data_IF_809698387175
#
_entry.id   IF_809698387175
#
_cell.length_a   1.000
_cell.length_b   1.000
_cell.length_c   1.000
_cell.angle_alpha   90.00
_cell.angle_beta   90.00
_cell.angle_gamma   90.00
#
_symmetry.space_group_name_H-M   'P 1'
#
loop_
_entity.id
_entity.type
_entity.pdbx_description
1 polymer ?
#
# COMPACT_ATOMS: atom_id res chain seq x y z
N UNK A 1 -12.87 -3.01 0.52
CA UNK A 1 -13.41 -3.67 -0.99
C UNK A 1 -13.97 -4.92 -1.61
N UNK A 2 -14.44 -5.61 -1.33
CA UNK A 2 -15.09 -6.31 -1.18
C UNK A 2 -14.65 -7.71 -2.06
N UNK A 3 -13.74 -7.72 -2.85
CA UNK A 3 -12.89 -8.43 -3.34
C UNK A 3 -11.98 -9.54 -2.23
N UNK A 4 -11.29 -8.50 -1.49
CA UNK A 4 -10.61 -8.64 -0.33
C UNK A 4 -11.19 -9.70 0.70
N UNK A 5 -12.85 -9.61 1.30
CA UNK A 5 -13.72 -10.77 1.86
C UNK A 5 -14.17 -11.78 1.69
N UNK A 6 -13.75 -11.87 -0.07
CA UNK A 6 -13.85 -13.08 -0.86
C UNK A 6 -12.45 -13.57 -1.32
N UNK A 7 -11.77 -12.93 -1.62
CA UNK A 7 -10.66 -13.89 -2.63
C UNK A 7 -9.29 -13.54 -1.62
N UNK A 8 -9.30 -12.99 -0.31
CA UNK A 8 -8.14 -13.26 0.62
C UNK A 8 -8.89 -12.60 1.88
N UNK A 9 -9.17 -13.62 2.32
CA UNK A 9 -10.05 -13.42 4.03
C UNK A 9 -9.32 -13.72 4.78
N UNK A 10 -9.66 -12.54 5.71
CA UNK A 10 -8.86 -12.67 7.23
C UNK A 10 -8.83 -14.36 7.91
N UNK A 11 -10.08 -14.66 7.47
CA UNK A 11 -10.47 -16.04 8.49
C UNK A 11 -10.16 -16.80 7.03
N UNK A 12 -9.57 -17.69 7.38
CA UNK A 12 -9.46 -18.60 6.10
C UNK A 12 -10.59 -19.59 5.55
N UNK A 13 -11.91 -19.79 6.94
CA UNK A 13 -12.71 -20.48 6.12
C UNK A 13 -13.99 -19.49 5.69
N UNK A 14 -14.14 -18.39 5.91
CA UNK A 14 -15.52 -17.60 5.56
C UNK A 14 -15.34 -17.30 4.07
N UNK A 15 -13.90 -17.47 3.38
CA UNK A 15 -13.92 -16.55 2.51
C UNK A 15 -13.77 -17.68 1.13
N UNK A 16 -13.79 -17.72 -0.29
CA UNK A 16 -13.43 -18.67 -1.39
C UNK A 16 -11.69 -18.62 -2.01
N UNK A 17 -10.96 -18.14 -0.92
CA UNK A 17 -9.96 -17.90 -1.24
C UNK A 17 -9.10 -19.17 -2.02
N UNK A 18 -8.98 -20.43 -1.37
CA UNK A 18 -8.78 -21.65 -2.24
C UNK A 18 -8.93 -21.95 -3.47
N UNK A 19 -10.60 -21.51 -3.31
CA UNK A 19 -11.38 -21.81 -4.72
C UNK A 19 -10.84 -20.40 -5.81
N UNK A 20 -10.59 -19.71 -5.19
CA UNK A 20 -10.21 -18.62 -6.12
C UNK A 20 -8.60 -18.79 -6.86
N UNK A 21 -7.71 -19.64 -5.64
CA UNK A 21 -6.76 -19.27 -6.42
C UNK A 21 -6.49 -20.63 -6.75
N UNK A 22 -7.14 -21.78 -6.80
CA UNK A 22 -7.21 -22.73 -7.79
C UNK A 22 -8.22 -22.43 -9.36
N UNK A 23 -9.10 -21.74 -9.39
CA UNK A 23 -9.71 -20.95 -10.24
C UNK A 23 -8.74 -20.38 -11.07
N UNK A 24 -7.98 -19.30 -10.73
CA UNK A 24 -6.69 -18.22 -11.45
C UNK A 24 -6.08 -19.18 -12.10
N UNK A 25 -5.47 -19.87 -10.82
CA UNK A 25 -4.28 -20.98 -11.54
C UNK A 25 -4.89 -21.91 -13.08
N UNK A 26 -5.91 -22.50 -12.73
CA UNK A 26 -6.40 -23.21 -14.14
C UNK A 26 -7.05 -22.80 -15.23
N UNK A 27 -7.32 -20.85 -14.95
CA UNK A 27 -7.84 -20.38 -16.30
C UNK A 27 -6.77 -19.39 -16.73
N UNK A 28 -6.40 -18.53 -15.89
CA UNK A 28 -4.86 -18.04 -16.16
C UNK A 28 -3.65 -18.62 -16.40
N UNK A 29 -3.52 -20.12 -16.12
CA UNK A 29 -2.27 -20.79 -16.67
C UNK A 29 -1.36 -20.58 -15.11
N UNK A 30 -1.93 -19.29 -14.30
CA UNK A 30 -0.30 -19.38 -13.44
C UNK A 30 -1.03 -18.80 -12.09
N UNK A 31 0.20 -18.88 -10.91
CA UNK A 31 -0.47 -18.39 -9.84
C UNK A 31 -0.80 -16.75 -10.01
N UNK A 32 -2.08 -16.28 -9.52
CA UNK A 32 -2.47 -14.69 -9.35
C UNK A 32 -2.99 -14.67 -8.10
N UNK A 33 -1.75 -14.33 -7.07
CA UNK A 33 -2.25 -13.96 -6.10
C UNK A 33 -3.16 -12.59 -5.47
N UNK A 34 -4.28 -12.53 -5.02
CA UNK A 34 -5.45 -11.72 -4.26
C UNK A 34 -4.79 -10.49 -3.66
N UNK A 35 -4.83 -9.50 -3.63
CA UNK A 35 -3.61 -8.34 -2.54
C UNK A 35 -4.35 -8.54 -0.97
N UNK A 36 -3.35 -8.29 -0.09
CA UNK A 36 -4.04 -8.55 1.08
C UNK A 36 -4.40 -7.27 1.74
N UNK A 37 -6.01 -7.23 1.44
CA UNK A 37 -7.09 -6.40 1.45
C UNK A 37 -7.39 -6.30 2.80
N UNK A 38 -7.53 -7.15 3.59
CA UNK A 38 -7.61 -8.12 5.05
C UNK A 38 -6.44 -7.24 6.24
N UNK A 39 -5.20 -7.29 5.81
CA UNK A 39 -4.55 -6.58 7.12
C UNK A 39 -4.62 -4.84 6.46
N UNK A 40 -4.99 -4.56 5.58
CA UNK A 40 -4.97 -2.68 5.44
C UNK A 40 -4.12 -2.28 5.29
N UNK A 41 -2.84 -3.13 4.75
CA UNK A 41 -1.23 -2.69 4.41
C UNK A 41 -1.49 -1.27 3.14
N UNK A 42 -0.60 -0.58 3.58
CA UNK A 42 -0.35 0.73 2.07
C UNK A 42 -0.45 0.15 1.03
N UNK A 43 -1.09 0.75 0.08
CA UNK A 43 -1.33 0.08 -1.48
C UNK A 43 -1.83 -1.13 -1.66
N UNK A 44 -2.51 -1.52 -0.51
CA UNK A 44 -3.27 -2.85 -1.01
C UNK A 44 -3.97 -2.85 -2.06
N UNK A 45 -5.27 -1.55 -1.31
CA UNK A 45 -6.36 -1.43 -2.62
C UNK A 45 -6.10 -0.87 -3.73
N UNK A 46 -4.93 -0.35 -3.73
CA UNK A 46 -4.58 0.06 -5.45
C UNK A 46 -4.15 -1.22 -6.22
N UNK A 47 -3.20 -2.01 -5.29
CA UNK A 47 -2.81 -3.39 -6.07
C UNK A 47 -4.16 -4.40 -6.47
N UNK A 48 -5.38 -4.13 -5.56
CA UNK A 48 -6.48 -4.71 -5.77
C UNK A 48 -7.68 -4.60 -7.07
N UNK A 49 -7.29 -3.19 -6.79
CA UNK A 49 -8.33 -2.02 -8.30
C UNK A 49 -7.43 -2.95 -9.44
N UNK A 50 -6.32 -2.81 -9.45
CA UNK A 50 -5.49 -3.07 -10.39
C UNK A 50 -5.15 -4.92 -10.52
N UNK A 51 -5.48 -5.35 -10.06
CA UNK A 51 -5.62 -6.65 -10.50
C UNK A 51 -7.07 -6.96 -10.49
N UNK A 52 -8.16 -6.60 -10.52
CA UNK A 52 -9.73 -6.56 -10.78
C UNK A 52 -9.85 -6.43 -11.91
N UNK A 53 -8.46 -5.24 -12.59
CA UNK A 53 -9.37 -4.71 -14.19
C UNK A 53 -8.28 -5.67 -15.16
N UNK A 54 -7.38 -5.81 -14.72
CA UNK A 54 -6.39 -6.88 -15.45
C UNK A 54 -7.10 -7.64 -15.44
N UNK A 55 -7.73 -8.33 -14.90
CA UNK A 55 -8.26 -9.30 -14.87
C UNK A 55 -10.26 -9.96 -14.79
N UNK A 56 -10.54 -8.41 -15.14
CA UNK A 56 -12.08 -8.47 -14.73
C UNK A 56 -12.73 -9.90 -15.25
N UNK A 57 -12.64 -9.94 -16.60
CA UNK A 57 -13.29 -11.16 -16.82
C UNK A 57 -13.07 -12.70 -16.39
N UNK A 58 -11.59 -12.53 -15.62
CA UNK A 58 -11.84 -14.13 -14.69
C UNK A 58 -12.70 -13.95 -13.83
N UNK A 59 -12.21 -12.31 -12.96
CA UNK A 59 -13.58 -12.13 -11.85
C UNK A 59 -14.80 -12.25 -12.42
N UNK A 60 -15.48 -12.39 -13.24
CA UNK A 60 -16.70 -11.91 -13.53
C UNK A 60 -17.07 -13.65 -13.87
N UNK A 61 -16.23 -14.64 -14.71
CA UNK A 61 -16.29 -15.79 -14.75
C UNK A 61 -16.31 -16.74 -13.29
N UNK A 62 -15.45 -16.01 -12.47
CA UNK A 62 -15.13 -16.34 -11.11
C UNK A 62 -16.57 -16.68 -10.34
N UNK A 63 -17.08 -15.30 -10.45
CA UNK A 63 -18.50 -15.47 -9.13
C UNK A 63 -19.50 -16.22 -9.97
N UNK A 64 -19.51 -16.73 -11.11
CA UNK A 64 -20.20 -17.32 -11.65
C UNK A 64 -20.29 -18.67 -11.95
N UNK A 65 -18.77 -19.49 -11.64
CA UNK A 65 -18.61 -20.51 -11.04
C UNK A 65 -18.53 -21.13 -9.85
N UNK A 66 -18.28 -19.66 -8.85
CA UNK A 66 -18.66 -20.33 -7.45
C UNK A 66 -20.46 -20.78 -7.27
N UNK A 67 -21.59 -19.26 -7.88
CA UNK A 67 -22.35 -19.69 -8.38
C UNK A 67 -23.21 -21.02 -8.05
N UNK A 68 -22.39 -22.11 -9.58
CA UNK A 68 -22.41 -23.20 -9.81
C UNK A 68 -22.35 -24.14 -9.12
N UNK A 69 -21.28 -24.21 -8.63
CA UNK A 69 -20.29 -24.89 -7.60
C UNK A 69 -21.12 -24.86 -6.50
N UNK A 70 -22.10 -24.44 -6.00
CA UNK A 70 -22.53 -25.12 -4.43
C UNK A 70 -23.63 -25.94 -4.07
N UNK A 71 -23.67 -26.84 -3.32
CA UNK A 71 -24.58 -27.52 -3.27
C UNK A 71 -26.16 -27.01 -3.35
N UNK A 72 -26.47 -25.89 -3.23
CA UNK A 72 -27.33 -25.06 -3.32
C UNK A 72 -26.99 -23.92 -4.17
N UNK A 73 -27.43 -23.80 -5.55
CA UNK A 73 -26.76 -22.79 -6.71
C UNK A 73 -27.35 -21.25 -6.12
N UNK A 74 -26.64 -20.25 -6.01
CA UNK A 74 -27.17 -19.33 -5.48
C UNK A 74 -25.68 -18.47 -5.24
N UNK A 75 -25.64 -16.99 -5.25
CA UNK A 75 -25.08 -16.00 -4.29
C UNK A 75 -25.30 -15.64 -2.87
N UNK A 76 -24.20 -15.29 -2.36
CA UNK A 76 -24.47 -15.21 -0.84
C UNK A 76 -24.76 -13.58 -1.11
N UNK A 77 -25.37 -12.41 -0.04
CA UNK A 77 -24.74 -11.36 -0.13
C UNK A 77 -23.70 -10.15 -0.71
N UNK A 78 -23.10 -11.25 -0.32
CA UNK A 78 -21.83 -10.36 -0.37
C UNK A 78 -20.80 -10.50 -1.75
N UNK A 79 -21.25 -12.38 -2.33
CA UNK A 79 -20.85 -12.42 -3.50
C UNK A 79 -21.66 -11.50 -4.52
N UNK A 80 -22.85 -11.70 -4.67
CA UNK A 80 -23.78 -10.89 -5.31
C UNK A 80 -23.28 -9.63 -5.69
N UNK A 81 -23.24 -8.23 -4.60
CA UNK A 81 -22.27 -7.63 -4.68
C UNK A 81 -21.21 -7.43 -5.04
N UNK A 82 -20.23 -8.14 -4.89
CA UNK A 82 -19.32 -8.24 -5.58
C UNK A 82 -19.49 -8.38 -7.05
N UNK A 83 -20.24 -9.32 -7.85
CA UNK A 83 -20.55 -9.70 -8.75
C UNK A 83 -21.40 -8.26 -9.88
N UNK A 84 -22.16 -7.97 -9.00
CA UNK A 84 -22.90 -6.83 -9.32
C UNK A 84 -21.99 -5.59 -9.89
N UNK A 85 -20.93 -5.29 -8.39
CA UNK A 85 -19.64 -4.14 -8.69
C UNK A 85 -18.84 -4.03 -9.80
N UNK A 86 -18.43 -5.50 -10.28
CA UNK A 86 -18.00 -6.09 -11.35
C UNK A 86 -18.47 -5.43 -12.98
N UNK A 87 -20.04 -4.90 -12.88
CA UNK A 87 -20.41 -4.52 -13.86
C UNK A 87 -20.72 -3.53 -13.83
N UNK A 88 -20.92 -2.88 -13.01
CA UNK A 88 -21.05 -1.60 -12.55
C UNK A 88 -20.27 -0.51 -12.60
N UNK A 89 -20.74 0.44 -13.81
CA UNK A 89 -19.92 1.48 -14.47
C UNK A 89 -19.19 2.50 -13.62
N UNK A 90 -20.21 3.17 -12.81
CA UNK A 90 -19.81 3.58 -11.33
C UNK A 90 -18.62 3.38 -10.74
N UNK A 91 -18.52 2.04 -10.58
CA UNK A 91 -17.35 0.82 -9.71
C UNK A 91 -16.58 1.04 -10.45
N UNK A 92 -16.60 0.46 -11.64
CA UNK A 92 -15.15 -0.17 -12.88
C UNK A 92 -14.45 1.68 -13.00
N UNK A 93 -15.06 2.77 -12.87
CA UNK A 93 -14.67 3.96 -12.99
C UNK A 93 -13.85 4.35 -12.07
N UNK A 94 -14.31 3.97 -10.92
CA UNK A 94 -13.23 4.10 -9.32
C UNK A 94 -12.33 3.44 -9.13
N UNK A 95 -12.52 1.86 -9.46
CA UNK A 95 -11.64 0.75 -9.68
C UNK A 95 -10.20 1.14 -10.92
N UNK A 96 -10.92 2.01 -11.78
CA UNK A 96 -9.22 2.80 -12.96
C UNK A 96 -8.95 3.64 -12.06
N UNK A 97 -9.70 4.51 -11.80
CA UNK A 97 -9.04 5.53 -11.12
C UNK A 97 -7.95 5.01 -9.77
N UNK A 98 -8.29 4.54 -9.04
CA UNK A 98 -7.33 3.69 -7.88
C UNK A 98 -6.44 2.75 -8.26
N UNK A 99 -6.59 2.24 -9.72
CA UNK A 99 -5.40 1.42 -10.08
C UNK A 99 -4.51 2.28 -11.02
N UNK A 100 -4.64 3.80 -11.65
CA UNK A 100 -3.99 4.51 -12.40
C UNK A 100 -3.36 4.57 -11.37
N UNK A 101 -3.73 5.52 -10.10
CA UNK A 101 -3.48 6.81 -9.08
C UNK A 101 -1.92 5.05 -8.31
N UNK A 102 -2.17 3.80 -8.53
CA UNK A 102 -1.66 3.02 -7.85
C UNK A 102 -0.24 2.69 -8.27
N UNK A 103 -0.53 2.54 -9.74
CA UNK A 103 0.75 2.46 -10.64
C UNK A 103 1.73 3.70 -11.30
N UNK A 104 1.22 5.03 -10.65
CA UNK A 104 1.79 6.21 -11.63
C UNK A 104 2.23 6.70 -9.79
N UNK A 105 1.46 7.15 -8.66
CA UNK A 105 1.63 7.51 -7.52
C UNK A 105 2.19 6.66 -6.70
N UNK A 106 1.21 5.80 -6.22
CA UNK A 106 1.10 5.21 -4.58
C UNK A 106 2.80 4.18 -4.73
N UNK A 107 2.99 3.78 -5.45
CA UNK A 107 3.95 2.87 -5.65
C UNK A 107 5.22 3.28 -5.97
N UNK A 108 5.56 4.08 -6.71
CA UNK A 108 6.38 5.09 -6.88
C UNK A 108 7.00 6.38 -5.63
N UNK A 109 5.90 6.37 -5.26
CA UNK A 109 5.68 7.32 -3.66
C UNK A 109 6.66 6.28 -2.41
N UNK A 110 5.43 5.21 -2.54
CA UNK A 110 6.46 4.12 -1.47
C UNK A 110 7.37 3.81 -1.81
N UNK A 111 8.01 3.42 -2.95
CA UNK A 111 9.37 2.92 -3.53
C UNK A 111 10.74 4.02 -3.39
N UNK A 112 10.30 5.49 -3.30
CA UNK A 112 11.31 6.13 -3.01
C UNK A 112 11.10 6.72 -1.50
N UNK A 113 10.32 6.62 -1.06
CA UNK A 113 10.01 7.11 0.67
C UNK A 113 10.93 5.76 1.31
N UNK A 114 10.78 4.66 0.74
CA UNK A 114 11.42 3.70 1.74
C UNK A 114 12.94 3.77 1.36
N UNK A 115 13.59 4.10 -0.01
CA UNK A 115 14.51 3.90 -0.47
C UNK A 115 15.68 4.94 0.78
N UNK A 116 15.04 6.45 1.45
CA UNK A 116 15.30 7.53 2.14
C UNK A 116 15.39 6.46 3.61
N UNK A 117 16.50 7.09 3.89
CA UNK A 117 16.57 6.78 5.68
C UNK A 117 16.36 7.68 6.39
N UNK A 118 16.14 8.86 6.47
CA UNK A 118 15.77 10.10 6.85
C UNK A 118 14.54 10.68 6.10
N UNK A 119 13.36 11.14 6.47
CA UNK A 119 12.38 11.94 6.07
C UNK A 119 12.48 13.64 5.89
N UNK A 120 13.14 14.07 6.87
CA UNK A 120 13.99 15.21 6.38
C UNK A 120 14.21 15.36 5.11
N UNK A 121 14.86 14.31 4.38
CA UNK A 121 15.44 14.73 2.92
C UNK A 121 14.11 14.95 2.04
N UNK A 122 13.20 14.39 2.01
CA UNK A 122 12.12 13.81 1.25
C UNK A 122 11.12 15.38 1.00
N UNK A 123 11.68 16.39 1.61
CA UNK A 123 10.61 17.50 0.97
C UNK A 123 10.88 18.11 -0.23
N UNK A 124 11.86 18.27 -0.85
CA UNK A 124 11.96 18.17 -2.46
C UNK A 124 10.95 17.24 -3.26
N UNK A 125 10.91 16.02 -2.95
CA UNK A 125 10.23 14.60 -3.39
C UNK A 125 8.65 14.90 -3.08
N UNK A 126 8.12 15.73 -1.98
CA UNK A 126 7.05 15.67 -1.47
C UNK A 126 6.03 17.00 -2.52
N UNK A 127 7.28 17.88 -2.48
CA UNK A 127 6.64 19.19 -3.25
C UNK A 127 6.83 18.40 -4.64
N UNK A 128 7.21 17.72 -5.68
CA UNK A 128 7.33 16.94 -6.58
C UNK A 128 6.02 16.58 -6.74
N UNK A 129 5.36 15.50 -5.81
CA UNK A 129 4.77 14.66 -5.37
C UNK A 129 2.90 15.89 -5.92
N UNK A 130 2.94 16.69 -4.87
CA UNK A 130 1.84 18.47 -5.28
C UNK A 130 2.12 18.82 -6.63
N UNK A 131 2.66 18.86 -7.14
CA UNK A 131 3.00 19.20 -8.62
C UNK A 131 2.65 18.68 -9.56
N UNK A 132 3.16 17.41 -9.91
CA UNK A 132 2.44 16.09 -10.49
C UNK A 132 1.30 15.98 -10.70
N UNK A 133 0.76 16.00 -8.93
CA UNK A 133 -1.14 15.68 -8.90
C UNK A 133 -1.53 17.00 -9.68
N UNK A 134 -1.41 18.10 -9.19
CA UNK A 134 -1.78 19.58 -9.83
C UNK A 134 -1.32 19.05 -11.79
N UNK A 135 -0.78 18.49 -11.99
CA UNK A 135 -0.13 18.35 -13.40
C UNK A 135 -1.44 17.40 -14.24
N UNK A 136 -1.41 16.32 -13.18
CA UNK A 136 -2.92 15.23 -13.89
C UNK A 136 -3.97 16.09 -13.80
N UNK A 137 -4.48 16.81 -13.09
CA UNK A 137 -5.59 17.23 -12.61
C UNK A 137 -5.57 18.42 -14.01
N UNK A 138 -4.72 19.26 -14.55
CA UNK A 138 -4.87 19.78 -15.31
C UNK A 138 -5.35 19.50 -16.70
N UNK A 139 -4.35 17.97 -17.23
CA UNK A 139 -4.30 16.90 -18.42
C UNK A 139 -4.56 15.39 -17.78
N UNK A 140 -5.99 15.33 -17.73
CA UNK A 140 -5.98 13.57 -17.08
C UNK A 140 -5.50 13.15 -18.66
N UNK A 141 -5.51 13.48 -19.68
CA UNK A 141 -4.91 12.54 -20.39
C UNK A 141 -3.70 12.31 -20.41
N UNK A 142 -2.93 12.75 -19.56
CA UNK A 142 -1.61 11.80 -19.14
C UNK A 142 -1.50 10.45 -18.75
N UNK A 143 -2.72 9.76 -18.01
CA UNK A 143 -3.01 8.81 -18.02
C UNK A 143 -4.04 7.71 -18.43
N UNK A 144 -4.86 9.14 -19.49
CA UNK A 144 -5.84 8.13 -20.46
C UNK A 144 -5.89 8.17 -21.85
N UNK A 145 -4.36 8.69 -22.45
CA UNK A 145 -4.09 9.36 -23.90
C UNK A 145 -3.57 8.16 -23.71
N UNK A 146 -3.59 8.47 -25.82
CA UNK A 146 -2.92 7.21 -26.42
C UNK A 146 -2.17 6.63 -26.56
N UNK A 147 -0.79 7.59 -25.84
CA UNK A 147 0.59 6.90 -25.53
C UNK A 147 0.62 7.72 -24.20
N UNK A 148 0.65 6.58 -23.19
CA UNK A 148 0.88 7.56 -21.93
C UNK A 148 2.63 7.32 -21.54
N UNK A 149 3.37 8.31 -21.74
CA UNK A 149 4.74 7.89 -21.43
C UNK A 149 5.00 7.84 -19.87
N UNK A 150 6.20 7.13 -19.86
CA UNK A 150 6.12 7.21 -18.42
C UNK A 150 7.29 8.35 -17.62
N UNK A 151 7.96 9.26 -18.18
CA UNK A 151 8.09 10.36 -17.28
C UNK A 151 7.16 12.00 -17.21
N UNK A 152 6.17 11.50 -17.84
CA UNK A 152 4.96 12.33 -17.56
C UNK A 152 4.17 11.71 -16.63
N UNK A 153 3.95 10.77 -17.33
CA UNK A 153 2.29 9.49 -16.43
C UNK A 153 2.76 9.28 -15.00
N UNK A 154 4.25 9.24 -14.60
CA UNK A 154 4.79 8.52 -13.31
C UNK A 154 4.88 9.60 -12.64
N UNK A 155 5.34 9.50 -11.11
CA UNK A 155 5.68 10.61 -10.53
C UNK A 155 7.26 10.24 -9.99
N UNK A 156 7.31 9.11 -10.46
CA UNK A 156 8.94 9.05 -10.45
C UNK A 156 9.90 9.26 -12.05
N UNK A 157 8.92 9.14 -13.10
CA UNK A 157 9.22 9.63 -13.86
C UNK A 157 10.30 7.91 -14.53
N UNK A 158 10.39 6.91 -13.75
CA UNK A 158 10.88 6.02 -14.14
C UNK A 158 10.27 4.99 -15.14
N UNK A 159 10.53 4.10 -16.07
CA UNK A 159 9.98 3.26 -17.22
C UNK A 159 8.54 2.38 -16.20
N UNK A 160 7.59 2.54 -17.27
CA UNK A 160 6.32 1.49 -16.45
C UNK A 160 7.06 -0.08 -16.72
N UNK A 161 7.05 -0.77 -15.32
CA UNK A 161 7.13 -2.54 -15.36
C UNK A 161 6.15 -3.27 -16.37
N UNK A 162 6.15 -4.41 -16.67
CA UNK A 162 5.14 -4.76 -17.33
C UNK A 162 4.14 -5.25 -16.88
N UNK A 163 4.06 -5.34 -15.50
CA UNK A 163 2.30 -5.13 -14.87
C UNK A 163 1.89 -3.54 -15.04
N UNK A 164 2.53 -2.69 -14.93
CA UNK A 164 2.31 -0.95 -15.12
C UNK A 164 1.31 -1.31 -16.48
N UNK A 165 2.11 -1.86 -17.31
CA UNK A 165 2.04 -1.56 -19.18
C UNK A 165 0.18 -3.10 -18.88
N UNK A 166 0.60 -4.26 -18.42
CA UNK A 166 -1.00 -4.69 -18.29
C UNK A 166 -2.22 -3.26 -17.42
N UNK A 167 -1.93 -3.21 -16.28
CA UNK A 167 -2.79 -2.28 -16.02
C UNK A 167 -3.43 -1.13 -17.00
N UNK A 168 -2.17 -0.22 -17.82
CA UNK A 168 -2.58 0.78 -18.54
C UNK A 168 -3.39 -0.26 -19.71
N UNK A 169 -3.02 -1.13 -19.90
CA UNK A 169 -4.25 -1.52 -21.13
C UNK A 169 -5.15 -2.08 -21.01
N UNK A 170 -5.40 -2.65 -19.71
CA UNK A 170 -6.88 -2.94 -19.03
C UNK A 170 -7.79 -1.45 -18.88
N UNK A 171 -7.67 -0.65 -18.31
CA UNK A 171 -8.22 0.61 -18.07
C UNK A 171 -8.35 0.85 -19.65
N UNK A 172 -7.25 1.31 -19.94
CA UNK A 172 -7.95 1.34 -22.32
C UNK A 172 -8.90 0.57 -22.47
N UNK A 173 -9.41 -0.63 -22.20
CA UNK A 173 -9.85 -1.83 -22.75
C UNK A 173 -11.23 -0.82 -22.16
N UNK A 174 -11.28 -0.61 -20.85
CA UNK A 174 -12.40 -0.22 -20.51
C UNK A 174 -13.35 1.20 -20.94
N UNK A 175 -11.69 2.02 -21.15
CA UNK A 175 -12.33 3.30 -21.53
C UNK A 175 -13.21 3.96 -22.17
N UNK A 176 -13.61 3.20 -23.23
CA UNK A 176 -14.52 3.56 -24.35
C UNK A 176 -15.87 3.30 -23.53
N UNK A 177 -16.25 3.03 -22.76
CA UNK A 177 -17.66 2.65 -21.86
C UNK A 177 -17.33 3.49 -20.49
N UNK A 178 -16.27 4.01 -20.30
CA UNK A 178 -16.41 5.12 -19.16
C UNK A 178 -16.02 6.45 -19.79
N UNK A 179 -17.69 7.58 -19.98
CA UNK A 179 -17.47 8.68 -20.40
C UNK A 179 -17.35 9.47 -19.62
N UNK A 180 -16.79 9.05 -17.83
CA UNK A 180 -16.73 10.56 -17.01
C UNK A 180 -15.26 10.10 -16.20
N UNK A 181 -14.53 9.01 -17.00
CA UNK A 181 -13.11 8.84 -16.64
C UNK A 181 -12.27 10.13 -16.33
N UNK A 182 -12.20 10.88 -17.00
CA UNK A 182 -11.13 11.70 -17.15
C UNK A 182 -11.53 12.39 -15.82
N UNK A 183 -12.91 13.44 -15.93
CA UNK A 183 -13.59 13.95 -14.95
C UNK A 183 -13.57 12.87 -13.49
N UNK A 184 -13.31 11.68 -13.13
CA UNK A 184 -13.58 10.95 -12.21
C UNK A 184 -11.42 10.76 -11.79
N UNK A 185 -11.08 11.11 -12.60
CA UNK A 185 -9.27 11.30 -12.42
C UNK A 185 -8.94 12.57 -11.79
N UNK A 186 -9.96 13.44 -12.21
CA UNK A 186 -9.30 15.21 -11.91
C UNK A 186 -9.94 15.23 -10.19
N UNK A 187 -11.39 14.27 -10.31
CA UNK A 187 -11.93 14.74 -8.84
C UNK A 187 -11.19 13.65 -7.99
N UNK A 188 -10.38 12.50 -7.50
CA UNK A 188 -9.75 12.31 -7.35
C UNK A 188 -8.46 12.83 -6.88
N UNK A 189 -7.96 13.04 -8.06
CA UNK A 189 -6.34 13.66 -7.88
C UNK A 189 -6.49 15.06 -7.26
N UNK A 190 -7.51 15.82 -7.26
CA UNK A 190 -7.83 17.57 -6.33
C UNK A 190 -7.75 16.64 -5.06
N UNK A 191 -8.81 15.86 -4.86
CA UNK A 191 -8.96 15.02 -3.44
C UNK A 191 -7.64 14.84 -2.60
N UNK A 192 -6.82 13.53 -3.52
CA UNK A 192 -5.71 13.49 -2.91
C UNK A 192 -4.74 14.48 -2.46
N UNK A 193 -4.52 15.53 -4.06
CA UNK A 193 -3.32 16.62 -3.57
C UNK A 193 -3.87 17.16 -1.96
N UNK A 194 -5.40 17.71 -2.04
CA UNK A 194 -5.92 18.69 -0.92
C UNK A 194 -5.41 17.45 0.12
N UNK A 195 -5.77 16.89 0.29
CA UNK A 195 -5.60 15.60 1.63
C UNK A 195 -3.87 15.68 1.66
N UNK A 196 -3.57 15.31 0.92
CA UNK A 196 -1.57 15.08 0.68
C UNK A 196 -1.26 16.72 1.21
N UNK A 197 -1.52 17.85 0.49
CA UNK A 197 -1.35 19.36 1.16
C UNK A 197 -1.55 19.76 2.32
N UNK A 198 -2.87 19.51 2.50
CA UNK A 198 -3.35 20.32 3.60
C UNK A 198 -3.71 19.20 4.72
N UNK A 199 -3.31 18.22 4.99
CA UNK A 199 -2.86 17.29 5.89
C UNK A 199 -2.32 16.83 6.53
N UNK A 200 -1.16 15.80 5.70
CA UNK A 200 -0.26 15.03 5.32
C UNK A 200 1.29 15.79 5.60
N UNK A 201 1.48 16.88 4.74
CA UNK A 201 3.03 16.97 4.41
C UNK A 201 2.66 18.75 4.91
N UNK A 202 1.56 19.14 5.86
CA UNK A 202 2.13 20.29 6.62
C UNK A 202 3.61 21.05 7.35
N UNK A 203 4.20 19.51 7.65
CA UNK A 203 5.25 19.78 8.70
C UNK A 203 6.38 20.53 7.31
N UNK A 204 6.32 20.09 5.84
CA UNK A 204 7.47 20.17 5.07
C UNK A 204 6.93 21.14 4.46
N UNK A 205 5.97 22.11 4.16
CA UNK A 205 5.94 23.46 3.80
C UNK A 205 7.14 24.75 4.21
N UNK A 206 7.62 25.25 2.53
CA UNK A 206 8.33 26.38 2.70
C UNK A 206 7.68 27.14 4.33
N UNK A 207 8.98 27.31 4.88
CA UNK A 207 8.99 28.15 5.97
C UNK A 207 8.91 27.39 7.47
N UNK A 208 8.37 26.12 7.57
CA UNK A 208 7.84 25.30 8.12
C UNK A 208 9.21 25.07 9.56
N UNK A 209 9.27 24.45 10.85
CA UNK A 209 10.15 23.80 11.37
C UNK A 209 11.35 23.30 10.24
N UNK A 210 10.70 22.08 9.41
CA UNK A 210 11.63 21.24 9.33
C UNK A 210 12.41 22.31 7.78
N UNK A 211 11.79 22.82 7.26
CA UNK A 211 12.25 23.42 5.92
C UNK A 211 13.64 24.64 6.63
N UNK A 212 13.27 24.89 7.79
CA UNK A 212 14.46 25.88 8.01
C UNK A 212 15.72 25.11 9.08
N UNK A 213 15.54 23.93 9.25
CA UNK A 213 16.80 23.21 9.65
C UNK A 213 18.06 23.37 8.81
N UNK A 214 19.02 23.69 9.64
CA UNK A 214 20.59 23.62 8.56
C UNK A 214 20.92 22.05 8.32
N UNK A 215 21.38 21.75 7.31
CA UNK A 215 22.13 20.95 6.51
C UNK A 215 22.58 19.85 7.61
N UNK A 216 23.44 20.52 8.95
CA UNK A 216 24.17 19.71 9.75
C UNK A 216 23.04 19.52 11.28
N UNK A 217 21.89 20.04 11.14
CA UNK A 217 20.93 19.53 11.89
C UNK A 217 19.68 18.51 11.59
N UNK A 218 19.89 18.57 10.03
CA UNK A 218 19.00 17.25 9.10
C UNK A 218 20.05 15.93 9.70
N UNK A 219 21.02 16.42 9.14
CA UNK A 219 22.29 15.11 9.60
C UNK A 219 22.29 14.33 11.06
N UNK A 220 21.77 15.29 12.12
CA UNK A 220 22.41 14.97 12.77
C UNK A 220 20.99 13.92 13.44
N UNK A 221 19.71 14.90 13.24
CA UNK A 221 18.42 14.49 13.52
C UNK A 221 18.06 13.51 12.82
N UNK A 222 18.08 12.09 13.09
CA UNK A 222 17.39 10.88 12.39
C UNK A 222 16.31 10.54 12.48
N UNK A 223 14.83 10.44 11.67
CA UNK A 223 13.78 10.36 11.83
C UNK A 223 13.84 9.03 10.39
N UNK A 224 13.17 8.20 10.59
CA UNK A 224 12.65 7.09 9.95
C UNK A 224 11.61 7.78 8.94
N UNK A 225 12.28 7.05 7.79
CA UNK A 225 11.28 7.30 6.68
C UNK A 225 9.35 7.08 6.66
N UNK A 226 9.39 6.05 6.95
CA UNK A 226 8.12 5.03 7.69
C UNK A 226 7.96 5.25 8.91
N UNK A 227 6.59 4.64 9.18
CA UNK A 227 6.15 4.92 10.66
C UNK A 227 6.21 3.72 10.75
N UNK A 228 6.77 2.38 10.21
CA UNK A 228 6.11 1.14 10.76
C UNK A 228 7.11 0.11 11.40
N UNK A 229 8.33 0.79 11.78
CA UNK A 229 9.26 0.60 13.19
C UNK A 229 8.65 1.15 14.30
N UNK A 230 8.49 2.40 14.46
CA UNK A 230 7.17 3.15 15.44
C UNK A 230 6.15 2.20 16.18
N UNK A 231 5.53 2.13 15.06
CA UNK A 231 4.01 1.45 15.11
C UNK A 231 4.41 -0.09 15.79
N UNK A 232 4.89 -0.86 15.07
CA UNK A 232 5.83 -2.02 15.47
C UNK A 232 6.45 -1.82 16.82
N UNK A 233 7.18 -0.91 17.50
CA UNK A 233 7.60 -0.95 18.19
C UNK A 233 6.24 -0.19 20.16
N UNK A 234 5.44 0.27 19.21
CA UNK A 234 4.57 0.89 20.13
C UNK A 234 3.32 -0.71 20.59
N UNK A 235 3.13 -1.10 18.82
CA UNK A 235 2.12 -2.58 19.55
C UNK A 235 3.01 -3.27 20.22
N UNK A 236 4.30 -3.47 20.10
CA UNK A 236 5.20 -4.67 21.35
C UNK A 236 4.91 -4.27 22.64
N UNK A 237 5.26 -2.48 22.60
CA UNK A 237 4.78 -2.22 24.10
C UNK A 237 3.46 -2.57 24.40
N UNK A 238 2.18 -2.27 23.76
CA UNK A 238 1.28 -2.50 24.30
C UNK A 238 0.37 -4.08 24.47
N UNK A 239 1.37 -5.01 23.50
CA UNK A 239 1.29 -6.56 24.08
C UNK A 239 1.62 -6.35 25.38
N UNK A 240 2.81 -6.07 25.41
CA UNK A 240 3.80 -6.00 26.44
C UNK A 240 2.67 -5.86 27.75
N UNK A 241 1.98 -4.18 28.24
CA UNK A 241 1.67 -3.98 28.96
C UNK A 241 0.20 -5.03 28.98
N UNK A 242 -0.10 -5.31 28.22
CA UNK A 242 -1.28 -6.30 28.69
C UNK A 242 -0.58 -7.70 29.19
N UNK A 243 0.29 -8.04 28.92
CA UNK A 243 1.11 -9.50 29.56
C UNK A 243 0.96 -9.03 30.73
N UNK A 244 1.98 -8.07 31.04
CA UNK A 244 2.49 -7.24 32.57
C UNK A 244 2.03 -5.52 32.86
N UNK A 245 0.81 -6.01 33.39
CA UNK A 245 0.47 -4.53 33.55
C UNK A 245 1.58 -3.71 34.47
N UNK A 246 2.01 -4.46 35.74
CA UNK A 246 2.78 -4.23 36.41
C UNK A 246 3.96 -3.51 36.12
N UNK A 247 4.25 -3.78 35.05
CA UNK A 247 6.13 -3.53 34.49
C UNK A 247 6.36 -2.14 33.72
N UNK A 248 7.12 -1.75 34.59
CA UNK A 248 7.11 -0.40 34.30
C UNK A 248 8.09 0.00 32.32
N UNK A 249 7.44 0.90 31.93
CA UNK A 249 8.31 1.37 30.45
C UNK A 249 9.36 1.09 30.29
N UNK A 250 10.57 1.52 31.27
CA UNK A 250 11.98 1.47 31.47
C UNK A 250 12.33 0.13 31.44
N UNK A 251 11.23 -0.88 32.41
CA UNK A 251 11.99 -2.72 32.49
C UNK A 251 11.62 -2.96 30.89
N UNK A 252 10.28 -2.69 30.19
CA UNK A 252 10.09 -3.19 29.23
C UNK A 252 11.05 -2.74 28.07
N UNK A 253 11.61 -1.82 27.82
CA UNK A 253 12.89 -0.82 26.85
C UNK A 253 14.34 -1.76 27.39
N UNK A 254 14.43 -1.80 28.28
CA UNK A 254 15.55 -2.49 29.13
C UNK A 254 15.55 -4.24 28.42
N UNK A 255 14.52 -4.69 29.06
CA UNK A 255 13.95 -6.56 28.07
C UNK A 255 13.84 -6.38 26.36
N UNK A 256 13.40 -5.44 26.41
CA UNK A 256 12.93 -5.24 24.63
C UNK A 256 14.24 -5.12 23.82
N UNK A 257 15.20 -3.90 24.38
CA UNK A 257 16.06 -3.50 23.47
C UNK A 257 17.46 -5.56 23.76
N UNK A 258 17.49 -5.74 25.11
CA UNK A 258 18.27 -6.74 25.38
C UNK A 258 18.25 -7.60 24.78
N UNK A 259 17.23 -8.61 24.26
CA UNK A 259 16.56 -9.94 23.42
C UNK A 259 16.68 -9.10 21.69
N UNK A 260 16.06 -7.64 21.50
CA UNK A 260 16.78 -7.53 19.62
C UNK A 260 18.21 -7.88 19.56
N UNK A 261 18.84 -7.18 20.78
CA UNK A 261 20.07 -6.92 20.24
C UNK A 261 21.00 -8.42 20.56
N UNK A 262 19.91 -9.05 21.09
CA UNK A 262 20.67 -10.75 21.57
C UNK A 262 21.68 -10.47 22.56
N UNK A 263 21.43 -9.25 23.63
CA UNK A 263 22.61 -9.29 24.44
C UNK A 263 23.14 -10.14 25.38
N UNK A 264 22.56 -11.34 25.77
CA UNK A 264 22.86 -12.28 26.51
C UNK A 264 23.83 -13.20 25.36
N UNK A 265 23.64 -13.30 24.42
CA UNK A 265 24.92 -14.54 23.81
C UNK A 265 25.80 -13.14 23.38
N UNK A 266 25.78 -11.85 23.42
CA UNK A 266 27.07 -11.06 23.50
C UNK A 266 27.87 -11.36 24.53
N UNK A 267 27.29 -11.35 25.66
CA UNK A 267 27.52 -11.25 26.99
C UNK A 267 28.30 -12.65 26.91
N UNK A 268 27.76 -13.56 26.47
CA UNK A 268 28.66 -15.44 26.80
C UNK A 268 29.14 -15.49 25.87
N UNK A 269 29.18 -14.60 24.73
CA UNK A 269 30.60 -14.96 24.05
C UNK A 269 31.84 -13.86 23.73
N UNK A 270 31.48 -12.91 24.51
CA UNK A 270 32.42 -11.45 24.60
C UNK A 270 33.44 -11.94 26.37
N UNK A 271 32.49 -11.99 27.71
CA UNK A 271 32.13 -11.79 28.98
C UNK A 271 33.06 -13.60 29.08
N UNK A 272 34.14 -13.74 28.28
CA UNK A 272 34.63 -15.56 28.99
C UNK A 272 35.89 -15.40 30.24
N UNK A 273 36.11 -14.10 30.54
CA UNK A 273 37.24 -14.12 31.47
C UNK A 273 36.55 -13.43 33.17
N UNK A 274 36.89 -13.87 34.07
CA UNK A 274 36.72 -13.75 35.40
C UNK A 274 36.99 -11.92 35.59
N UNK A 275 37.85 -11.54 35.35
CA UNK A 275 38.12 -9.93 35.45
C UNK A 275 37.08 -9.34 34.64
N UNK A 276 36.38 -9.66 33.98
CA UNK A 276 35.14 -8.55 33.08
C UNK A 276 33.92 -8.89 33.46
N UNK A 277 33.33 -9.75 34.24
CA UNK A 277 31.99 -9.77 35.36
C UNK A 277 32.15 -8.78 36.34
N UNK A 278 33.33 -8.11 37.00
CA UNK A 278 33.82 -7.10 37.78
C UNK A 278 33.09 -5.52 37.11
N UNK A 279 33.00 -5.26 36.28
CA UNK A 279 32.76 -4.18 35.90
C UNK A 279 30.95 -4.09 35.28
N UNK A 280 30.28 -4.81 35.34
CA UNK A 280 28.78 -5.13 34.69
C UNK A 280 28.00 -5.43 35.75
N UNK A 281 28.28 -6.01 36.82
CA UNK A 281 27.31 -5.20 38.26
C UNK A 281 27.11 -3.93 38.40
#
# INVERSE_FOLDING_TARGET
>A
MLGGMICCNKIKKKGQQDTYTWYMETHVGYHVPYPDMSNTCYGTHGDAAATIMVYCKHFVNFTEFVRKTKDQPGLMNIEQNFADALNDIPTITELCVLALYNIAVSQPFMGHVRKHDNILQLESFFQKKADFLQAIAISPSLWTGKNVLHATGSLSGGEWTEWDMEVLKAVKKHSSMLSDLDDAIVAFVDGAHKAFVECFSNEFKIGSGINTLTENKCEKLYFLSTNDANEGGLGSWQCGQVRQPAETLQKFNASFVAARNNTESFITYKLTEEEEDLYVM
#
